data_IF_985088287678
#
_entry.id   IF_985088287678
#
_cell.length_a   1.000
_cell.length_b   1.000
_cell.length_c   1.000
_cell.angle_alpha   90.00
_cell.angle_beta   90.00
_cell.angle_gamma   90.00
#
_symmetry.space_group_name_H-M   'P 1'
#
loop_
_entity.id
_entity.type
_entity.pdbx_description
1 polymer ?
#
# COMPACT_ATOMS: atom_id res chain seq x y z
N UNK A 1 84.99 -24.53 -2.75
CA UNK A 1 85.63 -22.77 -3.38
C UNK A 1 84.28 -22.24 -4.26
N UNK A 2 84.60 -20.88 -3.91
CA UNK A 2 84.05 -19.84 -4.34
C UNK A 2 82.63 -19.73 -3.71
N UNK A 3 82.60 -18.26 -3.09
CA UNK A 3 81.23 -17.32 -2.63
C UNK A 3 81.51 -16.81 -3.83
N UNK A 4 79.96 -16.43 -4.22
CA UNK A 4 79.51 -14.72 -5.49
C UNK A 4 77.97 -14.00 -4.51
N UNK A 5 77.46 -13.43 -3.78
CA UNK A 5 76.93 -12.72 -3.45
C UNK A 5 76.57 -11.85 -4.72
N UNK A 6 75.17 -11.83 -5.25
CA UNK A 6 74.47 -10.71 -5.62
C UNK A 6 72.62 -10.50 -4.65
N UNK A 7 72.78 -9.75 -4.32
CA UNK A 7 71.36 -8.87 -3.52
C UNK A 7 70.65 -8.06 -4.80
N UNK A 8 69.11 -8.73 -5.13
CA UNK A 8 68.34 -7.64 -5.23
C UNK A 8 66.96 -7.69 -4.34
N UNK A 9 66.54 -6.62 -4.48
CA UNK A 9 65.66 -6.01 -3.12
C UNK A 9 64.62 -6.07 -4.16
N UNK A 10 62.82 -6.45 -4.21
CA UNK A 10 61.90 -5.17 -4.08
C UNK A 10 60.77 -6.25 -3.95
N UNK A 11 59.89 -5.83 -2.54
CA UNK A 11 58.32 -5.59 -2.80
C UNK A 11 57.05 -6.54 -2.41
N UNK A 12 56.93 -7.47 -1.48
CA UNK A 12 55.52 -6.96 -1.38
C UNK A 12 54.44 -6.61 -2.37
N UNK A 13 53.40 -7.05 -1.95
CA UNK A 13 51.99 -6.94 -2.01
C UNK A 13 51.20 -8.01 -2.07
N UNK A 14 49.82 -8.46 -1.20
CA UNK A 14 48.61 -9.11 -1.32
C UNK A 14 48.01 -8.80 -2.43
N UNK A 15 47.21 -10.16 -2.85
CA UNK A 15 45.41 -10.34 -2.27
C UNK A 15 44.85 -10.66 -3.99
N UNK A 16 44.18 -11.56 -3.23
CA UNK A 16 42.36 -11.46 -4.12
C UNK A 16 42.36 -11.94 -5.53
N UNK A 17 41.84 -13.28 -5.59
CA UNK A 17 41.16 -13.99 -6.62
C UNK A 17 39.81 -12.99 -7.68
N UNK A 18 39.50 -12.66 -8.88
CA UNK A 18 38.23 -12.49 -8.88
C UNK A 18 37.31 -13.73 -9.58
N UNK A 19 36.69 -13.97 -8.70
CA UNK A 19 35.11 -15.02 -8.90
C UNK A 19 34.64 -13.96 -10.11
N UNK A 20 34.55 -14.73 -11.32
CA UNK A 20 33.77 -14.24 -12.52
C UNK A 20 31.69 -14.81 -12.24
N UNK A 21 31.47 -13.83 -11.89
CA UNK A 21 30.11 -13.74 -11.43
C UNK A 21 29.40 -13.79 -12.87
N UNK A 22 28.72 -14.42 -13.42
CA UNK A 22 27.92 -14.51 -14.49
C UNK A 22 26.41 -13.23 -13.83
N UNK A 23 25.77 -12.54 -14.40
CA UNK A 23 24.79 -12.10 -14.56
C UNK A 23 23.73 -11.48 -16.13
N UNK A 24 24.20 -11.72 -16.55
CA UNK A 24 23.48 -10.83 -18.12
C UNK A 24 21.98 -11.56 -18.13
N UNK A 25 20.79 -10.51 -17.60
CA UNK A 25 19.31 -10.40 -17.71
C UNK A 25 19.39 -9.04 -17.50
N UNK A 26 19.29 -8.29 -18.27
CA UNK A 26 18.80 -7.30 -18.81
C UNK A 26 17.65 -7.42 -19.15
N UNK A 27 16.27 -7.93 -19.40
CA UNK A 27 15.48 -8.09 -19.90
C UNK A 27 14.77 -7.59 -19.33
N UNK A 28 13.96 -6.43 -19.09
CA UNK A 28 12.32 -5.46 -19.36
C UNK A 28 12.79 -4.15 -19.21
N UNK A 29 12.85 -3.51 -20.34
CA UNK A 29 12.48 -1.81 -20.53
C UNK A 29 10.95 -2.00 -20.72
N UNK A 30 10.74 -1.25 -19.23
CA UNK A 30 8.95 -1.01 -19.35
C UNK A 30 9.49 0.66 -18.53
N UNK A 31 10.41 1.71 -19.24
CA UNK A 31 10.66 2.78 -18.62
C UNK A 31 9.13 3.33 -18.67
N UNK A 32 8.22 3.30 -17.61
CA UNK A 32 7.26 4.59 -17.34
C UNK A 32 8.09 5.56 -16.12
N UNK A 33 8.35 6.83 -16.57
CA UNK A 33 9.45 7.37 -15.65
C UNK A 33 8.39 8.01 -14.11
N UNK A 34 7.90 7.58 -13.80
CA UNK A 34 7.13 7.93 -12.64
C UNK A 34 7.48 6.29 -11.29
N UNK A 35 8.28 6.70 -10.57
CA UNK A 35 8.61 5.95 -9.26
C UNK A 35 6.67 6.10 -8.68
N UNK A 36 5.75 4.50 -8.67
CA UNK A 36 4.48 4.32 -8.10
C UNK A 36 5.21 4.75 -6.73
N UNK A 37 3.95 5.65 -5.67
CA UNK A 37 4.54 5.97 -4.84
C UNK A 37 4.56 5.00 -3.83
N UNK A 38 5.36 4.90 -2.94
CA UNK A 38 5.29 3.66 -1.68
C UNK A 38 4.62 4.34 -0.30
N UNK A 39 4.61 5.37 -0.31
CA UNK A 39 3.85 6.18 0.79
C UNK A 39 3.18 6.76 0.65
N UNK A 40 1.66 7.25 1.53
CA UNK A 40 1.23 8.49 1.65
C UNK A 40 1.44 9.87 1.82
N UNK A 41 1.49 10.56 0.60
CA UNK A 41 1.92 11.85 1.29
C UNK A 41 1.31 13.09 0.66
N UNK A 42 1.12 14.36 0.83
CA UNK A 42 0.20 15.46 0.45
C UNK A 42 0.98 16.29 -1.25
N UNK A 43 -0.01 16.65 -1.72
CA UNK A 43 0.61 17.47 -2.94
C UNK A 43 1.10 18.87 -2.49
N UNK A 44 2.46 18.92 -2.50
CA UNK A 44 3.26 19.90 -2.02
C UNK A 44 2.44 20.72 -0.35
N UNK A 45 2.03 19.92 0.12
CA UNK A 45 1.89 20.36 1.68
C UNK A 45 -0.31 20.25 1.60
N UNK A 46 -0.76 20.24 0.23
CA UNK A 46 -2.24 20.33 -0.12
C UNK A 46 -3.04 18.74 0.21
N UNK A 47 -3.61 18.48 0.58
CA UNK A 47 -4.77 17.48 0.32
C UNK A 47 -4.90 16.87 -1.66
N UNK A 48 -5.07 15.99 -1.38
CA UNK A 48 -5.45 15.53 -3.34
C UNK A 48 -6.82 16.05 -3.63
N UNK A 49 -6.82 16.51 -5.04
CA UNK A 49 -8.05 16.45 -5.47
C UNK A 49 -8.96 15.39 -5.63
N UNK A 50 -10.27 15.35 -5.42
CA UNK A 50 -10.82 14.22 -5.73
C UNK A 50 -12.30 14.61 -6.84
N UNK A 51 -12.75 13.32 -7.23
CA UNK A 51 -14.20 13.40 -7.98
C UNK A 51 -15.29 12.98 -7.48
N UNK A 52 -16.54 12.96 -8.00
CA UNK A 52 -17.56 12.35 -7.35
C UNK A 52 -17.86 11.01 -7.47
N UNK A 53 -17.43 10.09 -8.33
CA UNK A 53 -17.12 8.78 -7.68
C UNK A 53 -16.54 8.49 -6.88
N UNK A 54 -15.79 8.36 -6.81
CA UNK A 54 -14.51 8.57 -5.39
C UNK A 54 -15.27 8.73 -4.47
N UNK A 55 -15.62 10.32 -4.19
CA UNK A 55 -16.36 10.55 -2.67
C UNK A 55 -17.80 10.19 -2.31
N UNK A 56 -18.57 9.56 -3.27
CA UNK A 56 -19.67 8.53 -3.24
C UNK A 56 -19.40 7.49 -2.73
N UNK A 57 -18.04 6.38 -3.19
CA UNK A 57 -17.68 5.31 -3.01
C UNK A 57 -16.99 5.74 -1.41
N UNK A 58 -16.03 6.75 -1.19
CA UNK A 58 -15.75 6.28 0.52
C UNK A 58 -16.68 6.96 1.14
N UNK A 59 -17.90 7.51 0.87
CA UNK A 59 -18.85 7.97 1.70
C UNK A 59 -19.70 6.73 2.00
N UNK A 60 -19.76 5.65 0.78
CA UNK A 60 -20.75 4.52 1.27
C UNK A 60 -19.53 3.29 1.93
N UNK A 61 -18.78 3.58 1.98
CA UNK A 61 -17.75 2.26 2.55
C UNK A 61 -17.72 3.41 4.21
N UNK A 62 -17.75 4.36 4.29
CA UNK A 62 -17.43 5.12 6.09
C UNK A 62 -19.01 4.41 6.54
N UNK A 63 -20.15 4.74 6.06
CA UNK A 63 -21.33 4.46 6.42
C UNK A 63 -21.48 3.14 6.71
N UNK A 64 -21.01 2.53 6.04
CA UNK A 64 -21.04 0.50 6.51
C UNK A 64 -19.93 0.75 7.08
N UNK A 65 -19.01 0.83 7.67
CA UNK A 65 -18.18 1.04 8.72
C UNK A 65 -18.99 1.35 10.07
N UNK A 66 -19.44 2.52 10.16
CA UNK A 66 -19.90 3.17 11.07
C UNK A 66 -21.55 2.43 11.84
N UNK A 67 -21.68 1.60 10.58
CA UNK A 67 -22.68 0.46 11.29
C UNK A 67 -22.22 -0.43 11.70
N UNK A 68 -21.14 -0.94 10.91
CA UNK A 68 -20.64 -2.26 11.80
C UNK A 68 -19.79 -2.22 12.99
N UNK A 69 -19.25 -1.00 13.47
CA UNK A 69 -18.49 -0.82 14.29
C UNK A 69 -19.13 -0.99 16.12
N UNK A 70 -20.41 -0.82 16.28
CA UNK A 70 -20.74 -0.96 17.61
C UNK A 70 -21.23 -2.33 17.43
N UNK A 71 -21.43 -3.17 16.99
CA UNK A 71 -21.62 -4.67 17.02
C UNK A 71 -20.26 -5.35 17.28
N UNK A 72 -19.03 -4.87 16.12
CA UNK A 72 -17.74 -5.19 16.59
C UNK A 72 -17.31 -4.72 17.86
N UNK A 73 -17.66 -4.26 18.27
CA UNK A 73 -16.61 -3.40 19.88
C UNK A 73 -17.52 -4.33 20.99
N UNK A 74 -18.91 -4.90 20.71
CA UNK A 74 -19.67 -5.85 21.67
C UNK A 74 -18.96 -7.34 21.35
N UNK A 75 -18.47 -7.62 20.00
CA UNK A 75 -18.36 -9.05 19.48
C UNK A 75 -19.57 -9.72 19.62
N UNK A 76 -20.11 -9.10 18.34
CA UNK A 76 -21.90 -9.51 18.19
C UNK A 76 -21.89 -9.06 16.94
N UNK A 77 -21.08 -9.08 16.09
CA UNK A 77 -20.28 -8.99 14.55
C UNK A 77 -19.50 -10.33 13.91
N UNK A 78 -20.94 -11.26 13.28
CA UNK A 78 -20.78 -12.81 12.99
C UNK A 78 -20.04 -12.54 11.52
N UNK A 79 -19.32 -14.17 11.58
CA UNK A 79 -18.93 -13.99 10.36
C UNK A 79 -19.52 -13.70 8.75
N UNK A 80 -20.16 -13.57 8.89
CA UNK A 80 -21.55 -13.24 7.70
C UNK A 80 -21.59 -11.85 7.42
N UNK A 81 -21.74 -11.14 8.82
CA UNK A 81 -21.58 -10.07 8.64
C UNK A 81 -20.07 -9.34 8.31
N UNK A 82 -19.64 -9.39 8.93
CA UNK A 82 -17.65 -9.09 8.02
C UNK A 82 -17.78 -10.03 6.50
N UNK A 83 -18.34 -10.91 6.43
CA UNK A 83 -18.08 -11.28 5.09
C UNK A 83 -18.96 -9.81 4.05
N UNK A 84 -20.38 -9.71 4.42
CA UNK A 84 -20.92 -8.78 3.89
C UNK A 84 -20.39 -7.48 3.58
N UNK A 85 -19.89 -6.88 4.74
CA UNK A 85 -18.98 -5.63 5.00
C UNK A 85 -18.05 -5.82 4.01
N UNK A 86 -16.75 -6.83 3.93
CA UNK A 86 -16.07 -6.86 2.85
C UNK A 86 -16.48 -7.07 1.46
N UNK A 87 -17.63 -7.68 1.06
CA UNK A 87 -18.42 -7.71 0.16
C UNK A 87 -18.40 -5.76 -0.56
N UNK A 88 -19.60 -5.06 0.36
CA UNK A 88 -19.81 -3.87 0.13
C UNK A 88 -18.81 -3.02 -0.03
N UNK A 89 -17.46 -2.93 0.49
CA UNK A 89 -16.36 -2.45 0.69
C UNK A 89 -15.48 -2.57 -0.82
N UNK A 90 -15.17 -3.94 -1.18
CA UNK A 90 -14.96 -4.33 -2.43
C UNK A 90 -16.12 -3.96 -3.35
N UNK A 91 -17.26 -3.70 -3.67
CA UNK A 91 -18.32 -3.06 -4.44
C UNK A 91 -18.37 -2.08 -4.83
N UNK A 92 -17.99 -1.18 -3.97
CA UNK A 92 -17.85 0.93 -3.87
C UNK A 92 -16.12 0.70 -4.40
N UNK A 93 -15.63 0.38 -4.17
CA UNK A 93 -13.96 0.07 -4.62
C UNK A 93 -13.74 -0.14 -6.01
N UNK A 94 -14.36 -0.66 -6.31
CA UNK A 94 -14.98 -1.24 -8.18
C UNK A 94 -15.86 -0.30 -8.88
N UNK A 95 -16.72 0.43 -8.06
CA UNK A 95 -16.93 1.13 -8.44
C UNK A 95 -16.83 2.62 -8.53
N UNK A 96 -15.88 3.08 -7.83
CA UNK A 96 -14.59 3.88 -7.84
C UNK A 96 -13.57 4.01 -8.90
N UNK A 97 -12.70 2.70 -9.08
CA UNK A 97 -12.19 2.33 -10.05
C UNK A 97 -12.95 2.88 -11.70
N UNK A 98 -13.83 1.94 -11.34
CA UNK A 98 -14.50 2.07 -12.80
C UNK A 98 -15.34 3.38 -13.61
N UNK A 99 -15.29 3.82 -12.75
CA UNK A 99 -15.70 5.79 -12.73
C UNK A 99 -14.58 7.06 -12.69
N UNK A 100 -13.33 6.26 -12.14
CA UNK A 100 -12.78 7.31 -11.80
C UNK A 100 -12.13 8.10 -12.84
N UNK A 101 -11.75 9.51 -12.37
CA UNK A 101 -11.66 10.54 -13.13
C UNK A 101 -10.56 11.62 -12.17
N UNK A 102 -9.83 10.97 -11.65
CA UNK A 102 -8.27 12.01 -11.25
C UNK A 102 -7.97 12.16 -12.12
N UNK A 103 -6.75 12.86 -11.54
CA UNK A 103 -5.30 13.15 -12.53
C UNK A 103 -4.38 12.19 -11.96
N UNK A 104 -3.43 11.73 -12.71
CA UNK A 104 -2.67 10.37 -12.25
C UNK A 104 -1.73 10.73 -11.32
N UNK A 105 -1.64 11.71 -10.47
CA UNK A 105 -0.63 11.36 -9.28
C UNK A 105 -1.93 11.34 -8.31
N UNK A 106 -3.12 11.86 -8.20
CA UNK A 106 -3.69 11.53 -7.16
C UNK A 106 -4.31 10.09 -7.30
N UNK A 107 -4.56 9.52 -8.63
CA UNK A 107 -4.79 8.51 -8.43
C UNK A 107 -3.99 7.44 -8.06
N UNK A 108 -2.55 7.81 -8.00
CA UNK A 108 -1.68 7.02 -7.94
C UNK A 108 -0.93 6.28 -6.00
N UNK A 109 -1.73 7.77 -5.49
CA UNK A 109 -1.70 7.86 -3.91
C UNK A 109 -2.93 7.49 -3.51
N UNK A 110 -4.43 7.62 -4.32
CA UNK A 110 -5.31 6.89 -4.38
C UNK A 110 -5.18 4.86 -3.92
N UNK A 111 -4.48 4.77 -4.68
CA UNK A 111 -3.92 3.19 -5.24
C UNK A 111 -3.74 2.51 -3.50
N UNK A 112 -2.56 3.16 -2.83
CA UNK A 112 -2.27 3.18 -1.76
C UNK A 112 -3.44 3.08 -0.58
N UNK A 113 -4.34 3.49 -0.82
CA UNK A 113 -5.86 3.49 0.52
C UNK A 113 -6.89 2.28 -0.09
N UNK A 114 -6.57 2.30 -1.92
CA UNK A 114 -7.35 1.25 -2.16
C UNK A 114 -6.99 -0.23 -1.88
N UNK A 115 -5.66 -0.56 -1.82
CA UNK A 115 -5.07 -1.29 -1.30
C UNK A 115 -5.43 -2.19 0.17
N UNK A 116 -5.20 -0.97 1.05
CA UNK A 116 -5.57 -0.62 2.54
C UNK A 116 -6.90 -1.44 2.24
N UNK A 117 -7.79 -0.91 2.20
CA UNK A 117 -9.40 -1.08 1.69
C UNK A 117 -9.51 -2.98 1.33
N UNK A 118 -9.08 -3.14 0.23
CA UNK A 118 -9.22 -3.88 -0.23
C UNK A 118 -8.13 -5.77 0.65
N UNK A 119 -7.08 -5.30 1.60
CA UNK A 119 -6.64 -5.93 2.21
C UNK A 119 -7.75 -6.29 3.78
N UNK A 120 -8.21 -5.44 4.02
CA UNK A 120 -9.38 -5.23 5.02
C UNK A 120 -10.05 -6.14 4.51
N UNK A 121 -10.78 -5.82 3.54
CA UNK A 121 -11.79 -6.73 3.10
C UNK A 121 -11.82 -7.64 2.86
N UNK A 122 -10.05 -8.44 2.51
CA UNK A 122 -9.76 -9.69 2.33
C UNK A 122 -9.85 -10.69 4.08
N UNK A 123 -9.11 -9.82 4.32
CA UNK A 123 -8.75 -9.97 6.29
C UNK A 123 -10.11 -10.53 6.61
N UNK A 124 -11.31 -9.33 6.17
CA UNK A 124 -12.34 -9.55 7.29
C UNK A 124 -13.47 -11.03 6.23
N UNK A 125 -12.90 -11.60 5.42
CA UNK A 125 -13.06 -12.39 4.44
C UNK A 125 -12.91 -13.92 5.50
N UNK A 126 -11.74 -13.77 6.09
CA UNK A 126 -10.94 -14.78 6.25
C UNK A 126 -9.95 -15.42 5.60
N UNK A 127 -9.56 -15.16 4.56
CA UNK A 127 -8.40 -15.04 3.05
C UNK A 127 -7.08 -15.16 4.38
N UNK A 128 -6.99 -14.28 4.91
CA UNK A 128 -5.59 -13.98 5.97
C UNK A 128 -5.55 -14.39 7.40
N UNK A 129 -3.92 -14.56 7.73
CA UNK A 129 -3.95 -15.44 9.43
C UNK A 129 -4.31 -14.34 10.42
N UNK A 130 -4.57 -12.90 9.71
CA UNK A 130 -4.82 -12.12 10.69
C UNK A 130 -6.72 -12.33 11.04
N UNK A 131 -7.09 -11.72 12.37
CA UNK A 131 -8.47 -11.81 12.65
C UNK A 131 -9.40 -10.66 11.92
N UNK A 132 -10.71 -11.22 11.53
CA UNK A 132 -11.74 -10.53 10.34
C UNK A 132 -11.84 -9.09 11.62
N UNK A 133 -11.55 -8.84 13.02
CA UNK A 133 -11.44 -7.93 13.15
C UNK A 133 -10.21 -7.00 13.24
N UNK A 134 -9.38 -7.42 12.95
CA UNK A 134 -8.09 -6.53 12.00
C UNK A 134 -8.11 -6.14 10.92
N UNK A 135 -9.11 -7.03 10.16
CA UNK A 135 -9.17 -6.57 8.63
C UNK A 135 -10.79 -5.12 8.51
N UNK A 136 -11.40 -4.80 10.07
CA UNK A 136 -12.02 -4.11 10.36
C UNK A 136 -11.15 -2.86 10.54
N UNK A 137 -10.56 -3.15 11.57
CA UNK A 137 -9.52 -1.69 11.98
C UNK A 137 -8.74 -1.61 10.62
N UNK A 138 -8.41 -2.45 9.60
CA UNK A 138 -7.13 -2.05 8.43
C UNK A 138 -8.05 -1.13 7.47
N UNK A 139 -9.20 -1.65 7.46
CA UNK A 139 -10.48 -0.78 6.69
C UNK A 139 -10.88 0.79 7.27
N UNK A 140 -10.80 0.79 8.63
CA UNK A 140 -11.09 2.03 9.16
C UNK A 140 -9.90 3.04 9.29
N UNK A 141 -8.56 2.28 9.45
CA UNK A 141 -7.40 3.08 9.18
C UNK A 141 -7.28 3.77 7.59
N UNK A 142 -7.80 2.58 6.96
CA UNK A 142 -7.61 3.54 5.36
C UNK A 142 -8.60 4.75 5.49
N UNK A 143 -9.46 4.36 5.89
CA UNK A 143 -10.74 5.77 5.73
C UNK A 143 -10.37 7.28 6.59
N UNK A 144 -9.35 6.39 7.75
CA UNK A 144 -8.77 8.15 8.25
C UNK A 144 -7.63 8.21 7.53
N UNK A 145 -7.08 7.47 6.34
CA UNK A 145 -5.73 7.89 6.28
C UNK A 145 -6.70 8.77 4.57
N UNK A 146 -7.74 8.33 3.92
CA UNK A 146 -8.47 8.58 2.81
C UNK A 146 -8.62 10.83 3.29
N UNK A 147 -9.20 10.92 4.50
CA UNK A 147 -9.73 11.55 4.96
C UNK A 147 -8.61 12.37 5.53
N UNK A 148 -7.55 12.40 5.81
CA UNK A 148 -5.86 12.86 6.39
C UNK A 148 -5.39 13.73 4.87
N UNK A 149 -5.57 12.76 3.68
CA UNK A 149 -4.74 13.19 2.32
C UNK A 149 -5.63 13.37 1.15
N UNK A 150 -7.02 13.08 1.34
CA UNK A 150 -7.51 13.55 -0.14
C UNK A 150 -8.78 14.63 0.41
N UNK A 151 -8.94 15.37 -0.43
CA UNK A 151 -10.32 16.56 -0.07
C UNK A 151 -11.60 15.72 -0.49
N UNK A 152 -12.34 15.88 0.69
CA UNK A 152 -13.82 15.89 0.82
C UNK A 152 -14.36 16.39 1.69
N UNK A 153 -15.01 17.59 1.22
CA UNK A 153 -16.13 18.74 2.20
C UNK A 153 -16.66 17.79 3.00
N UNK A 154 -16.89 17.69 4.79
CA UNK A 154 -17.43 17.57 5.40
C UNK A 154 -17.33 16.22 5.82
N UNK A 155 -16.10 15.71 5.67
CA UNK A 155 -15.72 13.90 5.52
C UNK A 155 -15.30 14.23 7.29
N UNK A 156 -15.89 12.83 8.09
CA UNK A 156 -15.41 12.81 9.23
C UNK A 156 -15.20 11.05 9.02
N UNK A 157 -14.46 10.26 9.32
CA UNK A 157 -13.92 8.89 9.03
C UNK A 157 -15.04 8.23 10.16
N UNK A 158 -15.32 7.06 10.08
CA UNK A 158 -16.37 6.38 11.01
C UNK A 158 -15.69 6.46 12.52
N UNK A 159 -16.32 6.04 13.34
CA UNK A 159 -15.67 5.73 14.35
C UNK A 159 -16.28 4.97 15.71
N UNK A 160 -15.35 4.36 16.45
CA UNK A 160 -15.65 3.55 17.75
C UNK A 160 -14.74 4.09 18.67
#
# INVERSE_FOLDING_TARGET
MKTIFAVVLTAIALGASPNILAAESAAHNHSHGSVEPTKLHLDAGKKWATDEPLRQAMNDINQAMAKAIPAIHKNQYGNDDYQALATTISEKVAYAIQNCKLEPQADAMLHLVIADLMEGAETMRGKTSKSRHDGAVQALEALKAYGKYFQHTGWKAAKG
#
